data_IF_387578354279
#
_entry.id   IF_387578354279
#
_cell.length_a   1.000
_cell.length_b   1.000
_cell.length_c   1.000
_cell.angle_alpha   90.00
_cell.angle_beta   90.00
_cell.angle_gamma   90.00
#
_symmetry.space_group_name_H-M   'P 1'
#
loop_
_entity.id
_entity.type
_entity.pdbx_description
1 polymer ?
#
# COMPACT_ATOMS: atom_id res chain seq x y z
N UNK A 1 -20.31 33.17 -4.38
CA UNK A 1 -20.51 31.49 -5.25
C UNK A 1 -19.40 31.19 -4.71
N UNK A 2 -19.06 30.11 -3.27
CA UNK A 2 -17.65 29.37 -2.83
C UNK A 2 -17.04 28.94 -3.43
N UNK A 3 -15.65 29.09 -4.56
CA UNK A 3 -15.83 28.36 -5.44
C UNK A 3 -14.64 27.32 -4.62
N UNK A 4 -15.52 25.92 -4.26
CA UNK A 4 -14.68 25.13 -3.59
C UNK A 4 -13.44 24.47 -3.85
N UNK A 5 -12.28 24.43 -3.24
CA UNK A 5 -10.93 24.32 -3.75
C UNK A 5 -11.54 22.68 -3.55
N UNK A 6 -10.98 21.73 -4.78
CA UNK A 6 -10.86 20.49 -5.47
C UNK A 6 -10.08 20.12 -4.52
N UNK A 7 -9.47 19.73 -3.43
CA UNK A 7 -8.23 19.35 -2.63
C UNK A 7 -8.05 18.08 -2.55
N UNK A 8 -9.62 17.21 -2.93
CA UNK A 8 -9.40 15.86 -2.82
C UNK A 8 -8.93 15.11 -4.33
N UNK A 9 -7.02 15.65 -4.17
CA UNK A 9 -6.68 14.71 -5.19
C UNK A 9 -6.24 13.08 -4.59
N UNK A 10 -6.57 12.29 -5.46
CA UNK A 10 -6.07 10.56 -4.61
C UNK A 10 -4.47 10.88 -4.65
N UNK A 11 -4.16 10.54 -3.68
CA UNK A 11 -2.67 10.31 -3.64
C UNK A 11 -2.24 9.65 -4.08
N UNK A 12 -2.24 8.43 -5.16
CA UNK A 12 -1.80 7.47 -6.20
C UNK A 12 -2.78 7.46 -7.07
N UNK A 13 -2.98 8.04 -8.17
CA UNK A 13 -3.49 8.31 -8.98
C UNK A 13 -3.72 6.63 -9.79
N UNK A 14 -2.69 6.00 -9.54
CA UNK A 14 -2.59 4.42 -10.25
C UNK A 14 -3.26 3.36 -9.50
N UNK A 15 -3.38 4.40 -7.74
CA UNK A 15 -4.26 3.37 -6.88
C UNK A 15 -5.92 3.43 -7.13
N UNK A 16 -6.35 4.23 -8.31
CA UNK A 16 -7.69 4.70 -8.57
C UNK A 16 -8.40 3.35 -9.46
N UNK A 17 -7.62 2.77 -10.33
CA UNK A 17 -8.41 1.23 -10.37
C UNK A 17 -8.80 0.23 -9.39
N UNK A 18 -7.46 0.20 -8.66
CA UNK A 18 -7.56 -0.73 -7.71
C UNK A 18 -8.67 -0.97 -6.35
N UNK A 19 -8.71 0.59 -5.97
CA UNK A 19 -9.41 1.56 -5.27
C UNK A 19 -11.45 1.31 -5.62
N UNK A 20 -11.43 0.93 -7.31
CA UNK A 20 -12.61 1.03 -7.82
C UNK A 20 -12.91 -0.32 -7.80
N UNK A 21 -12.27 -1.41 -8.21
CA UNK A 21 -12.53 -2.65 -8.02
C UNK A 21 -13.07 -3.36 -6.69
N UNK A 22 -12.22 -2.50 -5.06
CA UNK A 22 -12.28 -3.06 -3.74
C UNK A 22 -13.49 -2.36 -3.55
N UNK A 23 -13.95 -1.32 -4.07
CA UNK A 23 -15.79 -0.18 -3.86
C UNK A 23 -16.39 -1.32 -4.63
N UNK A 24 -15.86 -2.24 -5.67
CA UNK A 24 -17.43 -3.33 -5.89
C UNK A 24 -17.57 -4.71 -5.54
N UNK A 25 -16.24 -4.98 -5.15
CA UNK A 25 -16.15 -6.03 -4.14
C UNK A 25 -16.41 -5.80 -2.73
N UNK A 26 -16.38 -5.24 -2.01
CA UNK A 26 -17.12 -5.00 -0.62
C UNK A 26 -18.37 -4.85 -1.12
N UNK A 27 -18.67 -4.06 -1.76
CA UNK A 27 -20.41 -3.79 -2.06
C UNK A 27 -21.19 -4.81 -1.96
N UNK A 28 -20.68 -6.06 -2.71
CA UNK A 28 -21.29 -7.13 -3.16
C UNK A 28 -21.16 -8.21 -1.58
N UNK A 29 -19.65 -7.67 -1.12
CA UNK A 29 -19.83 -8.80 0.62
C UNK A 29 -20.80 -8.42 1.14
N UNK A 30 -20.95 -7.21 1.46
CA UNK A 30 -22.08 -6.38 2.35
C UNK A 30 -23.85 -6.89 1.60
N UNK A 31 -23.81 -7.21 0.53
CA UNK A 31 -24.92 -7.29 -0.04
C UNK A 31 -25.49 -5.72 -0.10
N UNK A 32 -24.72 -4.89 -0.41
CA UNK A 32 -25.18 -3.69 -0.94
C UNK A 32 -25.86 -3.92 -2.20
N UNK A 33 -27.08 -3.42 -2.39
CA UNK A 33 -27.78 -3.06 -3.90
C UNK A 33 -26.80 -2.20 -4.76
N UNK A 34 -26.05 -2.63 -5.64
CA UNK A 34 -25.53 -1.48 -6.23
C UNK A 34 -26.48 -1.15 -7.82
N UNK A 35 -27.73 -1.60 -7.74
CA UNK A 35 -27.91 -1.47 -8.86
C UNK A 35 -29.02 0.37 -8.85
N UNK A 36 -29.32 0.81 -8.15
CA UNK A 36 -28.92 2.53 -7.86
C UNK A 36 -27.96 3.42 -8.48
N UNK A 37 -26.75 2.70 -8.57
CA UNK A 37 -25.52 3.47 -9.24
C UNK A 37 -25.78 3.68 -10.97
N UNK A 38 -26.34 5.09 -11.29
CA UNK A 38 -25.88 4.95 -12.47
C UNK A 38 -24.87 5.68 -13.27
N UNK A 39 -23.97 5.02 -13.90
CA UNK A 39 -22.63 4.76 -14.32
C UNK A 39 -21.67 4.57 -13.45
N UNK A 40 -21.58 6.27 -12.09
CA UNK A 40 -20.59 6.02 -11.50
C UNK A 40 -20.74 6.98 -10.39
N UNK A 41 -22.43 7.40 -10.47
CA UNK A 41 -22.90 8.30 -9.40
C UNK A 41 -23.08 7.50 -8.14
N UNK A 42 -22.86 7.28 -7.01
CA UNK A 42 -23.47 6.78 -5.39
C UNK A 42 -24.43 7.43 -4.98
N UNK A 43 -24.52 8.60 -5.38
CA UNK A 43 -25.66 9.79 -4.56
C UNK A 43 -27.34 9.08 -4.69
N UNK A 44 -27.57 8.05 -5.23
CA UNK A 44 -28.85 7.56 -5.47
C UNK A 44 -28.67 6.63 -3.88
N UNK A 45 -27.67 6.08 -3.39
CA UNK A 45 -27.50 5.12 -2.39
C UNK A 45 -27.99 5.68 -1.21
N UNK A 46 -28.15 4.91 -0.16
CA UNK A 46 -28.02 5.64 1.49
C UNK A 46 -26.96 5.93 1.63
N UNK A 47 -26.59 7.38 2.50
CA UNK A 47 -25.56 7.32 3.26
C UNK A 47 -24.71 6.79 3.90
N UNK A 48 -25.40 5.71 4.49
CA UNK A 48 -25.03 4.29 5.43
C UNK A 48 -24.46 3.45 4.62
N UNK A 49 -25.19 3.03 3.87
CA UNK A 49 -24.68 2.05 3.03
C UNK A 49 -22.90 2.40 2.08
N UNK A 50 -23.20 3.69 1.55
CA UNK A 50 -21.95 4.33 1.09
C UNK A 50 -20.78 4.76 2.39
N UNK A 51 -21.50 5.18 3.84
CA UNK A 51 -20.47 5.14 4.70
C UNK A 51 -19.85 3.95 5.09
N UNK A 52 -20.82 2.59 5.03
CA UNK A 52 -20.63 1.12 5.09
C UNK A 52 -19.01 1.00 4.44
N UNK A 53 -19.28 0.70 3.05
CA UNK A 53 -18.67 0.45 2.25
C UNK A 53 -17.29 1.38 1.92
N UNK A 54 -17.10 2.56 2.46
CA UNK A 54 -15.97 3.34 2.56
C UNK A 54 -15.15 2.93 3.84
N UNK A 55 -15.93 3.00 4.68
CA UNK A 55 -15.03 2.19 6.19
C UNK A 55 -14.61 1.16 6.11
N UNK A 56 -15.22 0.46 5.67
CA UNK A 56 -15.12 -1.57 5.09
C UNK A 56 -13.82 -1.15 4.42
N UNK A 57 -12.94 -0.70 3.22
CA UNK A 57 -12.19 -0.50 1.94
C UNK A 57 -11.07 0.24 3.73
N UNK A 58 -11.44 1.09 3.67
CA UNK A 58 -10.40 1.33 4.99
C UNK A 58 -10.44 0.33 6.20
N UNK A 59 -10.52 -0.07 6.30
CA UNK A 59 -10.44 -1.52 7.61
C UNK A 59 -9.47 -2.57 6.76
N UNK A 60 -9.78 -3.06 5.58
CA UNK A 60 -8.86 -3.78 4.45
C UNK A 60 -7.59 -2.89 4.06
N UNK A 61 -7.19 -2.24 3.53
CA UNK A 61 -6.36 -1.18 3.80
C UNK A 61 -5.53 -1.43 4.83
N UNK A 62 -5.85 -1.16 6.15
CA UNK A 62 -5.06 -1.08 7.63
C UNK A 62 -4.26 -2.12 7.29
N UNK A 63 -5.31 -3.04 7.38
CA UNK A 63 -5.37 -4.82 8.07
C UNK A 63 -4.03 -5.35 6.51
N UNK A 64 -4.09 -5.03 5.06
CA UNK A 64 -2.79 -5.24 4.48
C UNK A 64 -1.47 -4.42 4.71
N UNK A 65 -2.06 -3.32 4.97
CA UNK A 65 -0.94 -2.73 5.61
C UNK A 65 -0.09 -3.61 6.58
N UNK A 66 -0.83 -3.70 7.67
CA UNK A 66 -0.06 -4.45 9.13
C UNK A 66 -0.08 -5.74 8.28
N UNK A 67 -0.15 -6.51 7.75
CA UNK A 67 0.05 -7.48 7.32
C UNK A 67 1.59 -7.68 6.80
N UNK A 68 1.70 -6.53 5.51
CA UNK A 68 3.04 -6.45 4.93
C UNK A 68 4.17 -5.26 5.58
N UNK A 69 3.73 -5.12 6.38
CA UNK A 69 4.75 -4.50 7.86
C UNK A 69 4.88 -5.99 9.00
N UNK A 70 4.38 -6.42 9.35
CA UNK A 70 4.71 -7.32 9.96
C UNK A 70 5.89 -8.78 9.26
N UNK A 71 5.20 -8.75 7.78
CA UNK A 71 5.64 -9.99 6.76
C UNK A 71 7.66 -9.25 6.61
N UNK A 72 7.23 -7.78 6.33
CA UNK A 72 9.10 -6.91 5.94
C UNK A 72 9.70 -6.96 7.68
N UNK A 73 9.09 -7.05 8.69
CA UNK A 73 9.69 -6.89 9.88
C UNK A 73 10.28 -8.26 10.42
N UNK A 74 9.40 -9.37 10.35
CA UNK A 74 9.85 -11.08 10.05
C UNK A 74 11.35 -10.84 9.28
N UNK A 75 10.82 -10.84 7.97
CA UNK A 75 12.09 -11.10 6.91
C UNK A 75 13.38 -10.20 7.36
N UNK A 76 13.17 -9.03 7.81
CA UNK A 76 14.55 -7.95 8.44
C UNK A 76 14.99 -8.53 9.84
N UNK A 77 13.98 -9.06 10.46
CA UNK A 77 14.50 -10.14 11.99
C UNK A 77 15.20 -11.58 11.67
N UNK A 78 14.30 -12.35 10.49
CA UNK A 78 15.59 -13.27 10.45
C UNK A 78 16.86 -13.24 9.51
N UNK A 79 16.97 -11.94 8.81
CA UNK A 79 17.95 -11.84 8.26
C UNK A 79 19.36 -11.46 9.16
N UNK A 80 18.78 -10.21 10.48
CA UNK A 80 19.80 -10.24 11.21
C UNK A 80 20.00 -11.39 12.01
N UNK A 81 19.01 -12.37 12.37
CA UNK A 81 18.91 -13.53 13.11
C UNK A 81 20.27 -14.57 12.46
N UNK A 82 20.26 -14.50 11.12
CA UNK A 82 20.99 -15.59 10.57
C UNK A 82 22.40 -14.95 10.14
N UNK A 83 22.89 -13.81 10.13
CA UNK A 83 23.85 -13.10 10.19
C UNK A 83 24.37 -13.20 11.82
N UNK A 84 23.51 -13.29 12.98
CA UNK A 84 24.31 -13.41 13.77
C UNK A 84 24.63 -15.22 14.23
N UNK A 85 23.76 -15.91 13.68
CA UNK A 85 24.32 -17.04 13.88
C UNK A 85 25.36 -17.67 12.70
N UNK A 86 25.12 -17.26 11.71
CA UNK A 86 26.13 -17.64 10.39
C UNK A 86 27.64 -16.90 10.85
N UNK A 87 27.84 -16.05 12.31
CA UNK A 87 29.14 -15.49 12.14
C UNK A 87 30.08 -16.55 13.15
N UNK A 88 29.72 -17.28 13.61
CA UNK A 88 30.43 -18.57 14.24
C UNK A 88 31.08 -19.87 13.38
N UNK A 89 30.79 -19.32 12.11
CA UNK A 89 31.42 -21.08 11.60
C UNK A 89 32.11 -20.44 9.81
N UNK A 90 33.26 -20.05 10.04
CA UNK A 90 33.82 -20.16 8.82
C UNK A 90 34.01 -19.37 7.26
N UNK A 91 34.67 -18.25 7.64
CA UNK A 91 35.89 -17.43 6.35
C UNK A 91 35.38 -17.63 4.79
N UNK A 92 35.47 -16.90 4.51
CA UNK A 92 35.74 -16.27 3.06
C UNK A 92 34.65 -15.37 2.21
N UNK A 93 34.73 -14.16 1.80
CA UNK A 93 34.96 -13.42 0.78
C UNK A 93 33.75 -13.01 0.15
N UNK A 94 33.47 -11.57 -0.21
CA UNK A 94 32.84 -10.60 -1.13
C UNK A 94 31.76 -11.07 -1.80
N UNK A 95 30.38 -9.79 -1.72
CA UNK A 95 29.62 -9.29 -2.77
C UNK A 95 29.93 -8.18 -2.47
N UNK A 96 30.42 -7.08 -3.32
CA UNK A 96 30.31 -5.79 -2.64
C UNK A 96 28.99 -4.60 -3.18
N UNK A 97 28.73 -4.19 -2.56
CA UNK A 97 27.09 -3.27 -3.51
C UNK A 97 28.29 -2.46 -4.50
N UNK A 98 27.74 -2.61 -5.30
CA UNK A 98 28.16 -1.41 -6.54
C UNK A 98 27.90 0.01 -6.37
N UNK A 99 27.51 0.29 -5.71
CA UNK A 99 26.59 2.03 -5.44
C UNK A 99 27.50 2.39 -4.39
N UNK A 100 28.51 2.09 -3.66
CA UNK A 100 29.43 2.97 -2.45
C UNK A 100 30.59 2.87 -3.05
N UNK A 101 31.10 2.82 -4.71
CA UNK A 101 32.66 3.25 -4.94
C UNK A 101 32.68 4.57 -4.66
N UNK A 102 33.30 5.13 -3.30
CA UNK A 102 33.97 6.38 -3.17
C UNK A 102 35.27 7.02 -3.90
N UNK A 103 35.77 5.66 -5.31
CA UNK A 103 36.32 5.83 -6.38
C UNK A 103 35.73 6.91 -7.63
N UNK A 104 34.49 7.03 -7.40
CA UNK A 104 33.56 7.75 -8.62
C UNK A 104 33.29 9.75 -8.25
N UNK A 105 34.07 10.04 -6.88
CA UNK A 105 33.51 11.09 -6.68
C UNK A 105 34.79 12.28 -6.85
N UNK A 106 36.52 11.72 -7.60
CA UNK A 106 37.21 12.44 -7.79
C UNK A 106 37.64 12.75 -9.41
N UNK A 107 36.16 12.63 -9.99
CA UNK A 107 36.09 12.94 -11.50
C UNK A 107 35.35 13.76 -12.15
N UNK A 108 35.21 14.71 -11.21
CA UNK A 108 35.00 16.40 -11.91
C UNK A 108 35.97 17.39 -10.92
N UNK A 109 37.04 17.74 -11.45
CA UNK A 109 37.07 18.68 -12.06
C UNK A 109 36.44 19.98 -12.74
#
# INVERSE_FOLDING_TARGET
MAAGQKRNTLVYAQAKKALDQMKYEISKELNIDTSPIQGDYWGYMTARDCGAIGGHMVKRMIEAAERTLSQQAVANVQAGFRAGIAQQGSNQQNTTNPNLNLNNLNQHY
#
